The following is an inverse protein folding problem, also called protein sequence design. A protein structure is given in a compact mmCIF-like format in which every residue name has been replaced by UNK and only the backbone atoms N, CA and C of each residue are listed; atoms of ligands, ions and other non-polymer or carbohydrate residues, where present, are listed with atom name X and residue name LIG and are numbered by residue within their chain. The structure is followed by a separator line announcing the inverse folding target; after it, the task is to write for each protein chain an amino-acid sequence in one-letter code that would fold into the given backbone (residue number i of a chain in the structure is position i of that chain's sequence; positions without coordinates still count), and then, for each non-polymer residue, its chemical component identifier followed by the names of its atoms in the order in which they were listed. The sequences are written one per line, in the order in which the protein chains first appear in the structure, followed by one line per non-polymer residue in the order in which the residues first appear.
data_IF_756702970182
#
_entry.id   IF_756702970182
#
_cell.length_a   1.000
_cell.length_b   1.000
_cell.length_c   1.000
_cell.angle_alpha   90.00
_cell.angle_beta   90.00
_cell.angle_gamma   90.00
#
_symmetry.space_group_name_H-M   'P 1'
#
loop_
_entity.id
_entity.type
_entity.pdbx_description
1 polymer ?
#
# COMPACT_ATOMS: atom_id res chain seq x y z
N UNK A 1 -34.52 4.96 23.20
CA UNK A 1 -34.39 3.66 22.49
C UNK A 1 -32.99 3.42 22.88
N UNK A 2 -32.31 2.36 23.49
CA UNK A 2 -31.22 1.83 23.65
C UNK A 2 -31.08 1.07 22.10
N UNK A 3 -30.48 2.04 20.80
CA UNK A 3 -30.06 1.43 19.73
C UNK A 3 -29.00 0.36 19.62
N UNK A 4 -29.87 -0.96 20.01
CA UNK A 4 -29.10 -2.37 19.68
C UNK A 4 -28.06 -2.37 18.50
N UNK A 5 -26.78 -2.18 18.23
CA UNK A 5 -25.56 -2.02 17.81
C UNK A 5 -25.97 -3.36 16.89
N UNK A 6 -26.69 -3.50 16.05
CA UNK A 6 -26.07 -5.01 15.14
C UNK A 6 -25.02 -4.33 14.10
N UNK A 7 -23.90 -4.51 14.19
CA UNK A 7 -22.72 -4.55 13.41
C UNK A 7 -22.63 -5.84 12.54
N UNK A 8 -23.56 -5.42 11.51
CA UNK A 8 -23.27 -5.97 10.06
C UNK A 8 -21.68 -5.55 10.40
N UNK A 9 -21.13 -6.25 10.73
CA UNK A 9 -19.30 -5.93 10.36
C UNK A 9 -18.94 -5.99 8.77
N UNK A 10 -19.85 -6.37 7.87
CA UNK A 10 -19.40 -5.73 6.34
C UNK A 10 -19.55 -4.48 5.97
N UNK A 11 -20.95 -3.91 6.68
CA UNK A 11 -21.60 -2.71 6.39
C UNK A 11 -21.39 -1.22 7.50
N UNK A 12 -20.00 -1.92 8.53
CA UNK A 12 -19.70 -1.55 9.76
C UNK A 12 -18.14 -1.27 10.12
N UNK A 13 -17.66 -2.61 9.56
CA UNK A 13 -16.24 -2.61 9.63
C UNK A 13 -15.19 -3.05 8.55
N UNK A 14 -16.20 -3.22 8.01
CA UNK A 14 -15.56 -3.83 6.41
C UNK A 14 -14.92 -2.83 5.38
N UNK A 15 -14.80 -2.98 4.23
CA UNK A 15 -14.52 -2.95 2.96
C UNK A 15 -15.23 -1.66 2.63
N UNK A 16 -16.64 -1.05 3.34
CA UNK A 16 -17.45 -0.46 2.54
C UNK A 16 -17.01 1.20 3.56
N UNK A 17 -16.99 0.33 5.09
CA UNK A 17 -16.70 1.57 5.87
C UNK A 17 -15.52 2.38 5.85
N UNK A 18 -14.91 2.57 5.13
CA UNK A 18 -13.45 2.93 4.55
C UNK A 18 -13.44 4.04 4.00
N UNK A 19 -14.41 4.02 2.86
CA UNK A 19 -14.11 4.98 1.61
C UNK A 19 -14.61 6.56 2.10
N UNK A 20 -14.04 7.07 3.03
CA UNK A 20 -14.20 8.46 2.79
C UNK A 20 -13.37 9.39 2.91
N UNK A 21 -12.93 10.58 2.63
CA UNK A 21 -12.74 11.91 2.42
C UNK A 21 -11.19 11.63 3.44
N UNK A 22 -11.28 10.93 4.72
CA UNK A 22 -10.32 10.29 5.38
C UNK A 22 -9.13 9.65 4.67
N UNK A 23 -9.37 8.75 3.58
CA UNK A 23 -8.75 7.88 2.82
C UNK A 23 -7.63 8.56 2.04
N UNK A 24 -7.71 10.36 2.08
CA UNK A 24 -6.82 10.87 1.13
C UNK A 24 -5.57 11.61 2.22
N UNK A 25 -5.61 11.51 2.94
CA UNK A 25 -4.48 11.31 3.94
C UNK A 25 -3.63 10.13 3.64
N UNK A 26 -3.82 8.97 4.39
CA UNK A 26 -2.84 7.77 3.80
C UNK A 26 -2.62 7.66 2.37
N UNK A 27 -3.62 7.99 1.22
CA UNK A 27 -2.94 8.25 0.21
C UNK A 27 -1.72 8.86 0.10
N UNK A 28 -2.23 10.17 -0.19
CA UNK A 28 -1.16 11.53 0.31
C UNK A 28 0.30 11.10 0.76
N UNK A 29 0.18 10.30 2.16
CA UNK A 29 1.40 9.92 2.81
C UNK A 29 1.72 8.64 1.89
N UNK A 30 1.63 7.85 1.19
CA UNK A 30 2.07 6.98 0.62
C UNK A 30 2.64 7.14 -1.12
N UNK A 31 1.77 8.66 -1.44
CA UNK A 31 2.62 9.17 -2.40
C UNK A 31 3.54 9.72 -2.08
N UNK A 32 3.79 10.73 -1.28
CA UNK A 32 5.05 11.42 -1.04
C UNK A 32 6.20 10.12 -0.67
N UNK A 33 5.93 9.25 0.08
CA UNK A 33 6.75 8.41 0.29
C UNK A 33 7.46 7.72 -0.87
N UNK A 34 6.28 7.50 -1.64
CA UNK A 34 6.44 7.07 -2.80
C UNK A 34 8.33 7.54 -3.65
N UNK A 35 7.16 9.01 -3.92
CA UNK A 35 8.63 9.90 -4.47
C UNK A 35 9.52 10.25 -3.74
N UNK A 36 9.77 9.94 -2.39
CA UNK A 36 10.91 10.43 -1.24
C UNK A 36 11.65 8.87 -2.25
N UNK A 37 11.17 7.78 -2.34
CA UNK A 37 11.81 6.81 -2.69
C UNK A 37 12.87 6.69 -4.31
N UNK A 38 11.63 7.63 -5.07
CA UNK A 38 12.43 8.00 -6.47
C UNK A 38 13.05 9.01 -6.47
N UNK A 39 13.17 10.19 -5.97
CA UNK A 39 13.74 11.53 -6.31
C UNK A 39 15.02 11.24 -4.94
N UNK A 40 15.24 11.03 -3.70
CA UNK A 40 15.54 11.01 -2.52
C UNK A 40 16.18 9.95 -2.76
N UNK A 41 15.62 8.87 -2.56
CA UNK A 41 16.66 7.40 -2.13
C UNK A 41 17.29 6.99 -3.05
N UNK A 42 16.66 6.38 -4.57
CA UNK A 42 17.26 6.43 -5.59
C UNK A 42 18.73 6.52 -5.70
N UNK A 43 18.48 8.15 -6.31
CA UNK A 43 19.99 8.67 -6.13
C UNK A 43 21.22 8.31 -5.23
N UNK A 44 20.92 8.17 -4.54
CA UNK A 44 22.12 8.17 -2.82
C UNK A 44 22.18 6.99 -3.03
N UNK A 45 21.59 5.31 -3.05
CA UNK A 45 21.60 4.09 -3.43
C UNK A 45 22.43 4.06 -4.70
N UNK A 46 22.49 4.26 -5.97
CA UNK A 46 22.69 4.40 -7.18
C UNK A 46 22.79 2.89 -7.30
N UNK A 47 21.72 2.31 -7.18
CA UNK A 47 21.31 0.35 -7.33
C UNK A 47 21.30 1.05 -8.95
N UNK A 48 21.98 0.51 -10.20
CA UNK A 48 21.75 0.29 -11.56
C UNK A 48 20.82 -0.60 -11.92
N UNK A 49 19.99 -0.16 -12.93
CA UNK A 49 19.60 -1.28 -13.72
C UNK A 49 20.01 -2.33 -14.30
N UNK A 50 19.08 -3.30 -14.61
CA UNK A 50 20.22 -4.21 -15.69
C UNK A 50 20.64 -3.57 -16.72
N UNK A 51 21.68 -4.47 -17.07
CA UNK A 51 22.50 -3.80 -18.27
C UNK A 51 22.99 -2.26 -18.07
N UNK A 52 23.12 -1.99 -17.28
CA UNK A 52 23.31 -0.61 -16.50
C UNK A 52 24.60 -0.42 -16.04
N UNK A 53 25.33 0.53 -15.89
CA UNK A 53 26.73 0.86 -15.26
C UNK A 53 27.33 2.09 -15.10
N UNK A 54 28.43 1.88 -14.47
CA UNK A 54 29.04 3.85 -14.22
C UNK A 54 29.49 4.37 -15.32
N UNK A 55 29.56 3.49 -16.43
CA UNK A 55 30.20 3.63 -17.77
C UNK A 55 29.04 4.34 -18.99
N UNK A 56 27.84 3.88 -18.17
CA UNK A 56 26.60 4.19 -19.32
C UNK A 56 25.31 4.84 -18.55
N UNK A 57 25.56 4.70 -17.16
CA UNK A 57 24.26 5.72 -16.42
C UNK A 57 24.81 7.47 -17.25
N UNK A 58 23.15 7.82 -17.25
CA UNK A 58 22.66 8.98 -17.79
C UNK A 58 22.46 9.05 -19.56
N UNK A 59 23.01 7.54 -19.48
CA UNK A 59 22.93 7.73 -21.74
C UNK A 59 21.43 6.77 -21.64
N UNK A 60 20.80 6.56 -23.27
CA UNK A 60 19.62 6.34 -23.82
C UNK A 60 19.54 4.91 -22.79
N UNK A 61 17.96 4.96 -22.27
CA UNK A 61 17.87 3.30 -21.18
C UNK A 61 18.28 3.31 -20.06
N UNK A 62 19.49 4.19 -19.54
CA UNK A 62 20.16 4.26 -18.20
C UNK A 62 19.89 5.62 -17.56
N UNK A 63 19.08 6.42 -17.92
CA UNK A 63 18.84 7.74 -17.09
C UNK A 63 18.73 8.01 -15.52
N UNK A 64 18.13 6.40 -15.42
CA UNK A 64 17.39 6.43 -13.66
C UNK A 64 18.46 5.60 -12.98
N UNK A 65 18.29 4.74 -11.75
CA UNK A 65 18.94 4.09 -10.96
C UNK A 65 17.40 3.42 -10.81
N UNK A 66 17.57 2.03 -10.42
CA UNK A 66 16.66 0.78 -10.78
C UNK A 66 16.38 0.37 -9.04
N UNK A 67 17.11 0.72 -8.02
CA UNK A 67 17.10 -0.14 -7.00
C UNK A 67 16.42 1.76 -5.96
N UNK A 68 15.67 1.29 -5.11
CA UNK A 68 14.64 0.34 -4.97
C UNK A 68 13.79 0.53 -6.14
N UNK A 69 12.98 -0.49 -6.36
CA UNK A 69 12.09 -0.23 -7.26
C UNK A 69 10.83 0.46 -6.53
N UNK A 70 10.53 1.55 -7.66
CA UNK A 70 9.27 3.04 -6.57
C UNK A 70 8.29 2.29 -6.98
N UNK A 71 8.00 1.47 -7.88
CA UNK A 71 6.85 0.71 -8.62
C UNK A 71 6.36 -0.54 -8.09
N UNK A 72 7.28 -1.16 -6.91
CA UNK A 72 6.99 -2.30 -5.97
C UNK A 72 6.77 -1.68 -4.46
N UNK A 73 7.57 -1.12 -4.68
CA UNK A 73 7.18 0.09 -3.39
C UNK A 73 5.91 0.88 -3.24
N UNK A 74 5.27 1.21 -4.02
CA UNK A 74 4.18 2.26 -4.24
C UNK A 74 2.95 0.96 -4.02
N UNK A 75 2.94 -0.29 -5.08
CA UNK A 75 1.87 -1.44 -4.78
C UNK A 75 2.15 -1.82 -3.79
N UNK A 76 2.95 -2.27 -3.86
CA UNK A 76 3.30 -2.86 -1.97
C UNK A 76 2.98 -2.22 -0.73
N UNK A 77 3.15 -0.84 -0.95
CA UNK A 77 2.59 0.01 0.40
C UNK A 77 1.41 -0.06 0.26
N UNK A 78 0.25 0.03 -0.63
CA UNK A 78 -1.25 -0.13 -0.71
C UNK A 78 -1.10 -1.51 -0.23
N UNK A 79 -0.86 -2.25 -0.89
CA UNK A 79 -1.33 -4.11 0.07
C UNK A 79 -0.95 -4.18 1.32
N UNK A 80 0.42 -3.41 1.82
CA UNK A 80 0.70 -3.34 3.49
C UNK A 80 -0.45 -2.52 3.81
N UNK A 81 -0.55 -1.25 3.47
CA UNK A 81 -1.79 -0.30 3.85
C UNK A 81 -3.50 -1.06 4.48
N UNK A 82 -3.40 -1.87 3.43
CA UNK A 82 -4.60 -2.37 2.96
C UNK A 82 -4.73 -3.43 4.39
N UNK A 83 -3.59 -4.85 4.70
CA UNK A 83 -3.16 -5.71 5.42
C UNK A 83 -3.17 -4.85 7.13
N UNK A 84 -2.78 -3.73 7.04
CA UNK A 84 -2.92 -2.90 8.77
C UNK A 84 -4.21 -2.64 8.92
N UNK A 85 -4.89 -2.31 7.78
CA UNK A 85 -5.92 -1.99 8.19
C UNK A 85 -7.21 -2.84 8.51
N UNK A 86 -6.84 -3.89 7.82
CA UNK A 86 -7.76 -5.55 7.96
C UNK A 86 -7.39 -6.12 9.12
N UNK A 87 -6.21 -5.82 9.68
CA UNK A 87 -5.49 -6.48 11.23
C UNK A 87 -6.38 -5.76 12.28
N UNK A 88 -6.16 -4.74 12.28
CA UNK A 88 -6.67 -3.83 13.24
C UNK A 88 -8.25 -3.87 13.30
N UNK A 89 -9.23 -3.95 12.64
CA UNK A 89 -10.30 -4.22 12.64
C UNK A 89 -10.73 -5.79 12.30
N UNK A 90 -10.23 -6.38 12.69
CA UNK A 90 -10.10 -8.15 12.91
C UNK A 90 -10.15 -8.09 14.45
N UNK A 91 -9.25 -7.43 14.92
CA UNK A 91 -8.43 -7.61 15.58
C UNK A 91 -9.01 -7.02 16.88
N UNK A 92 -9.18 -5.15 16.34
CA UNK A 92 -9.76 -4.46 17.66
C UNK A 92 -11.12 -4.27 17.48
N UNK A 93 -11.87 -4.10 16.17
CA UNK A 93 -13.19 -3.42 16.33
C UNK A 93 -14.25 -4.91 15.68
N UNK A 94 -13.87 -5.84 15.40
CA UNK A 94 -14.37 -7.30 15.33
C UNK A 94 -14.18 -8.75 16.25
N UNK A 95 -13.54 -8.06 17.55
CA UNK A 95 -13.51 -8.92 18.48
C UNK A 95 -12.67 -10.16 17.96
N UNK A 96 -11.88 -10.30 17.11
CA UNK A 96 -10.67 -11.54 16.30
C UNK A 96 -11.37 -12.20 15.05
N UNK A 97 -12.89 -11.98 14.89
CA UNK A 97 -13.75 -12.29 13.89
C UNK A 97 -13.38 -12.25 12.25
N UNK A 98 -12.52 -13.43 11.78
CA UNK A 98 -12.26 -13.19 10.12
C UNK A 98 -13.42 -12.89 9.39
N UNK A 99 -13.30 -11.84 8.64
CA UNK A 99 -14.44 -11.41 7.27
C UNK A 99 -13.68 -11.09 6.12
N UNK A 100 -14.73 -12.17 5.57
CA UNK A 100 -14.04 -12.50 3.99
C UNK A 100 -13.91 -11.39 3.02
N UNK A 101 -14.96 -10.48 2.74
CA UNK A 101 -15.25 -8.93 1.77
C UNK A 101 -13.99 -8.48 2.23
N UNK A 102 -14.06 -7.55 3.38
CA UNK A 102 -13.09 -6.95 3.85
C UNK A 102 -11.31 -7.67 3.75
N UNK A 103 -11.25 -9.03 3.74
CA UNK A 103 -9.62 -9.33 3.70
C UNK A 103 -9.75 -9.69 1.36
N UNK A 104 -10.59 -10.05 1.18
CA UNK A 104 -10.70 -9.81 -0.65
C UNK A 104 -10.07 -8.44 -0.50
N UNK A 105 -10.91 -7.41 -0.28
CA UNK A 105 -10.93 -6.02 -0.53
C UNK A 105 -9.36 -5.34 -0.34
N UNK A 106 -9.10 -5.62 0.90
CA UNK A 106 -7.93 -4.81 1.83
C UNK A 106 -6.88 -5.58 1.64
N UNK A 107 -6.74 -6.67 1.42
CA UNK A 107 -5.51 -7.61 1.25
C UNK A 107 -5.93 -8.47 -0.42
N UNK A 108 -6.70 -9.21 -0.58
CA UNK A 108 -6.19 -10.16 -1.74
C UNK A 108 -6.12 -9.42 -2.87
N UNK A 109 -7.43 -8.70 -3.41
CA UNK A 109 -6.93 -7.41 -4.55
C UNK A 109 -6.07 -6.51 -4.87
N UNK A 110 -5.25 -6.18 -3.56
CA UNK A 110 -4.00 -5.83 -3.79
C UNK A 110 -3.00 -6.25 -3.68
N UNK A 111 -3.01 -7.97 -3.18
CA UNK A 111 -2.02 -8.57 -3.70
C UNK A 111 -1.98 -8.65 -5.06
N UNK A 112 -2.57 -9.93 -5.39
CA UNK A 112 -2.92 -9.53 -6.74
C UNK A 112 -2.30 -8.58 -7.75
N UNK A 113 -2.80 -7.74 -7.42
CA UNK A 113 -2.14 -6.17 -8.30
C UNK A 113 -0.50 -5.94 -8.16
N UNK A 114 -0.23 -6.32 -6.54
CA UNK A 114 1.10 -5.90 -6.81
C UNK A 114 2.06 -6.65 -6.89
N UNK A 115 1.45 -8.24 -7.28
CA UNK A 115 2.11 -9.38 -8.09
C UNK A 115 2.23 -8.69 -9.18
N UNK A 116 1.34 -8.75 -10.10
CA UNK A 116 1.50 -8.35 -11.40
C UNK A 116 2.36 -6.90 -11.72
N UNK A 117 2.82 -6.01 -10.59
CA UNK A 117 3.34 -4.55 -10.77
C UNK A 117 4.77 -5.42 -10.49
N UNK A 118 5.00 -6.26 -9.70
CA UNK A 118 6.42 -6.76 -9.88
C UNK A 118 6.38 -7.56 -11.09
N UNK A 119 5.81 -8.44 -11.48
CA UNK A 119 6.09 -9.34 -12.48
C UNK A 119 6.60 -8.61 -13.78
N UNK A 120 5.54 -7.41 -13.98
CA UNK A 120 5.66 -6.02 -15.06
C UNK A 120 6.80 -5.31 -15.01
N UNK A 121 7.65 -5.21 -13.73
CA UNK A 121 8.88 -4.49 -13.90
C UNK A 121 9.90 -5.88 -13.59
N UNK A 122 9.70 -7.39 -13.62
CA UNK A 122 11.01 -7.81 -13.95
C UNK A 122 11.06 -8.87 -15.05
N UNK A 123 9.92 -8.65 -16.19
CA UNK A 123 9.56 -9.61 -16.99
C UNK A 123 10.01 -8.66 -18.24
N UNK A 124 10.27 -9.28 -19.38
CA UNK A 124 10.64 -8.71 -20.77
C UNK A 124 12.24 -8.80 -20.96
N UNK A 125 12.64 -8.67 -22.18
CA UNK A 125 13.89 -8.41 -22.41
C UNK A 125 14.12 -7.66 -23.13
N UNK A 126 15.14 -6.42 -22.40
CA UNK A 126 15.80 -6.15 -21.49
C UNK A 126 14.83 -6.24 -19.94
N UNK A 127 15.28 -7.01 -19.28
CA UNK A 127 13.99 -6.37 -17.69
C UNK A 127 14.43 -5.01 -17.21
N UNK A 128 13.32 -4.73 -16.73
CA UNK A 128 13.68 -3.06 -16.60
C UNK A 128 14.07 -2.81 -15.15
N UNK A 129 14.30 -3.77 -14.15
CA UNK A 129 14.62 -3.85 -12.84
C UNK A 129 14.87 -5.76 -12.62
N UNK A 130 15.78 -5.57 -11.76
CA UNK A 130 16.34 -7.03 -10.96
C UNK A 130 15.57 -7.42 -10.03
N UNK A 131 15.30 -8.58 -9.62
CA UNK A 131 14.11 -9.32 -8.81
C UNK A 131 14.87 -8.76 -7.66
N UNK A 132 15.80 -8.86 -7.05
CA UNK A 132 16.59 -7.73 -6.00
C UNK A 132 15.85 -6.27 -5.66
N UNK A 133 15.76 -5.21 -6.81
CA UNK A 133 15.36 -4.55 -7.00
C UNK A 133 13.92 -4.23 -6.54
N UNK A 134 13.09 -4.87 -7.33
CA UNK A 134 11.73 -5.10 -6.69
C UNK A 134 11.86 -5.87 -5.49
N UNK A 135 12.06 -6.51 -4.68
CA UNK A 135 11.90 -7.36 -3.60
C UNK A 135 12.63 -6.36 -2.43
N UNK A 136 13.68 -5.59 -2.53
CA UNK A 136 14.00 -4.35 -2.02
C UNK A 136 12.83 -3.13 -1.74
N UNK A 137 12.01 -2.94 -3.13
CA UNK A 137 11.07 -1.83 -2.97
C UNK A 137 9.74 -2.53 -2.22
N UNK A 138 9.68 -4.17 -2.60
CA UNK A 138 8.20 -4.57 -2.20
C UNK A 138 8.24 -4.51 -0.93
N UNK A 139 9.30 -4.88 -0.07
CA UNK A 139 9.52 -5.51 1.63
C UNK A 139 9.26 -3.97 2.36
N UNK A 140 10.12 -2.63 2.18
CA UNK A 140 10.26 -1.37 2.52
C UNK A 140 8.64 -1.03 1.99
N UNK A 141 7.70 -1.30 1.42
CA UNK A 141 6.31 -0.76 0.69
C UNK A 141 5.98 -1.38 1.64
N UNK A 142 5.95 -2.92 2.21
CA UNK A 142 4.72 -3.33 3.06
C UNK A 142 5.21 -2.82 4.34
N UNK A 143 6.20 -2.38 4.42
CA UNK A 143 6.64 -2.07 6.22
C UNK A 143 6.24 -0.88 6.20
N UNK A 144 6.14 0.28 5.17
CA UNK A 144 5.73 1.80 5.57
C UNK A 144 4.43 1.56 5.11
N UNK A 145 3.42 0.68 4.51
CA UNK A 145 2.32 0.93 4.23
C UNK A 145 1.42 -0.08 5.57
N UNK A 146 1.85 -1.12 6.03
CA UNK A 146 1.64 -1.40 7.22
C UNK A 146 1.06 -0.47 8.27
N UNK A 147 2.49 0.10 8.56
CA UNK A 147 2.63 1.30 9.79
C UNK A 147 1.22 2.56 9.63
N UNK A 148 1.28 2.52 8.66
CA UNK A 148 0.21 3.75 7.56
C UNK A 148 -1.74 3.02 7.89
N UNK A 149 -1.23 1.41 7.70
CA UNK A 149 -2.69 1.22 7.87
C UNK A 149 -2.77 0.91 9.02
N UNK A 150 -2.24 0.65 10.09
CA UNK A 150 -2.47 0.22 11.50
C UNK A 150 -2.83 1.89 12.40
N UNK A 151 -1.93 3.24 11.34
CA UNK A 151 -1.86 4.25 12.91
C UNK A 151 -3.65 4.26 11.64
N UNK A 152 -3.52 4.66 10.17
CA UNK A 152 -4.78 5.29 10.53
C UNK A 152 -6.42 4.43 10.95
N UNK A 153 -6.19 2.82 11.01
CA UNK A 153 -7.33 2.30 11.55
C UNK A 153 -7.50 2.38 12.54
N UNK A 154 -6.42 2.88 13.66
CA UNK A 154 -6.58 3.14 14.82
C UNK A 154 -6.76 4.61 15.36
N UNK A 155 -6.80 5.22 14.18
CA UNK A 155 -7.36 6.65 14.68
C UNK A 155 -8.61 7.15 13.83
N UNK A 156 -9.05 6.17 12.99
CA UNK A 156 -10.52 6.47 12.44
C UNK A 156 -11.04 4.82 12.61
N UNK A 157 -12.18 5.03 13.70
CA UNK A 157 -13.83 3.84 13.89
C UNK A 157 -13.99 3.88 12.51
N UNK A 158 -14.20 2.69 12.55
CA UNK A 158 -15.29 2.12 11.31
C UNK A 158 -16.87 2.95 10.89
N UNK A 159 -17.40 3.13 12.53
CA UNK A 159 -18.76 3.61 12.61
C UNK A 159 -18.87 5.01 12.04
N UNK A 160 -18.34 4.96 11.01
CA UNK A 160 -18.99 6.00 10.00
C UNK A 160 -20.28 5.83 9.57
N UNK A 161 -21.17 5.79 10.35
CA UNK A 161 -22.74 5.85 9.84
C UNK A 161 -22.87 7.41 9.22
N UNK A 162 -23.84 6.17 8.00
CA UNK A 162 -24.29 7.50 6.69
C UNK A 162 -25.32 8.47 7.33
N UNK A 163 -25.75 8.18 8.38
CA UNK A 163 -26.09 9.44 9.25
C UNK A 163 -25.11 10.65 9.30
N UNK A 164 -25.75 11.46 8.53
CA UNK A 164 -25.03 13.06 8.58
C UNK A 164 -23.57 13.08 8.70
N UNK A 165 -22.50 12.78 8.49
CA UNK A 165 -21.14 13.38 8.39
C UNK A 165 -20.44 12.60 7.08
N UNK A 166 -19.81 13.73 6.26
CA UNK A 166 -19.01 13.25 5.24
C UNK A 166 -17.38 13.67 6.03
N UNK A 167 -17.12 13.83 7.24
CA UNK A 167 -16.36 13.92 8.29
C UNK A 167 -16.28 13.30 9.22
N UNK A 168 -15.81 12.46 9.78
CA UNK A 168 -15.75 11.61 10.83
C UNK A 168 -14.37 12.51 11.55
N UNK A 169 -14.49 12.57 12.99
CA UNK A 169 -13.40 12.69 13.78
C UNK A 169 -13.69 12.58 14.60
#
# INVERSE_FOLDING_TARGET
MPRVYYAESETTIGWKARWHVSVLAPVMTLTAATLTSEYVMKPRIEGYRPGCDETNQGGPGCTTFGAPSTHAFASFSALGHGTGVFLVDTLKWNDGRFHGGAFVGEVAFPLVAAGFTALGRVAGEPNHESGGQVLAGAGLGIGVGLLSGLVYSLMQRPECGYGSGMVCW
#
